data_IF_676884063372
#
_entry.id   IF_676884063372
#
_cell.length_a   1.000
_cell.length_b   1.000
_cell.length_c   1.000
_cell.angle_alpha   90.00
_cell.angle_beta   90.00
_cell.angle_gamma   90.00
#
_symmetry.space_group_name_H-M   'P 1'
#
loop_
_entity.id
_entity.type
_entity.pdbx_description
1 polymer ?
#
# COMPACT_ATOMS: atom_id res chain seq x y z
N UNK A 1 -11.11 26.68 24.71
CA UNK A 1 -9.78 26.05 24.32
C UNK A 1 -10.36 24.61 23.87
N UNK A 2 -10.07 24.21 23.27
CA UNK A 2 -10.81 22.75 22.99
C UNK A 2 -10.63 22.57 21.40
N UNK A 3 -9.99 22.96 20.64
CA UNK A 3 -10.10 22.22 19.15
C UNK A 3 -9.62 20.56 19.48
N UNK A 4 -11.08 20.09 19.58
CA UNK A 4 -11.01 18.35 19.39
C UNK A 4 -10.82 18.37 17.67
N UNK A 5 -9.66 17.72 17.30
CA UNK A 5 -9.26 17.58 15.82
C UNK A 5 -10.33 16.04 15.32
N UNK A 6 -11.36 16.70 14.87
CA UNK A 6 -12.32 15.68 14.26
C UNK A 6 -11.54 14.62 13.08
N UNK A 7 -11.28 13.71 13.87
CA UNK A 7 -10.85 12.64 13.45
C UNK A 7 -11.71 11.54 12.91
N UNK A 8 -11.88 11.57 11.35
CA UNK A 8 -12.85 11.14 10.38
C UNK A 8 -13.42 9.90 10.92
N UNK A 9 -14.33 9.85 11.67
CA UNK A 9 -14.36 8.39 12.31
C UNK A 9 -14.81 6.94 11.50
N UNK A 10 -14.48 7.07 9.93
CA UNK A 10 -14.58 6.06 9.11
C UNK A 10 -12.81 5.33 9.08
N UNK A 11 -11.86 5.45 9.79
CA UNK A 11 -10.85 4.84 10.15
C UNK A 11 -10.54 3.77 11.26
N UNK A 12 -11.43 4.11 12.45
CA UNK A 12 -11.67 3.27 13.68
C UNK A 12 -11.56 1.87 13.55
N UNK A 13 -12.86 1.51 12.48
CA UNK A 13 -13.13 0.18 12.83
C UNK A 13 -12.61 -0.34 11.85
N UNK A 14 -11.42 -0.02 10.33
CA UNK A 14 -11.06 -1.01 9.55
C UNK A 14 -9.83 -2.31 10.35
N UNK A 15 -10.24 -3.30 9.59
CA UNK A 15 -8.99 -4.73 10.08
C UNK A 15 -8.04 -3.86 9.58
N UNK A 16 -6.59 -4.46 10.46
CA UNK A 16 -5.05 -4.47 10.34
C UNK A 16 -5.14 -4.46 8.34
N UNK A 17 -5.72 -5.39 7.80
CA UNK A 17 -5.37 -5.82 6.56
C UNK A 17 -5.60 -4.53 5.39
N UNK A 18 -7.49 -4.10 5.75
CA UNK A 18 -7.62 -3.16 4.94
C UNK A 18 -7.08 -1.72 5.23
N UNK A 19 -6.92 -1.43 6.48
CA UNK A 19 -5.40 -0.19 6.99
C UNK A 19 -4.05 -0.42 5.60
N UNK A 20 -3.70 -1.53 5.72
CA UNK A 20 -2.27 -1.64 4.83
C UNK A 20 -2.74 -1.32 3.86
N UNK A 21 -3.95 -1.99 3.25
CA UNK A 21 -4.18 -1.96 1.72
C UNK A 21 -4.59 -0.61 1.44
N UNK A 22 -5.52 0.39 2.01
CA UNK A 22 -5.33 1.50 1.87
C UNK A 22 -4.08 2.17 1.88
N UNK A 23 -2.97 2.12 2.95
CA UNK A 23 -1.69 2.88 2.80
C UNK A 23 -1.13 2.40 1.51
N UNK A 24 -1.25 1.10 0.89
CA UNK A 24 -0.65 0.65 -0.36
C UNK A 24 -1.26 1.38 -1.40
N UNK A 25 -2.36 1.78 -1.52
CA UNK A 25 -3.16 2.39 -2.45
C UNK A 25 -2.56 3.91 -2.37
N UNK A 26 -2.88 4.20 -1.25
CA UNK A 26 -1.79 5.80 -1.24
C UNK A 26 -0.73 5.77 -1.64
N UNK A 27 -0.22 5.16 -1.46
CA UNK A 27 1.42 5.61 -1.33
C UNK A 27 2.02 5.09 -3.21
N UNK A 28 1.10 4.07 -4.08
CA UNK A 28 1.34 3.57 -5.28
C UNK A 28 0.84 4.73 -5.70
N UNK A 29 -0.51 5.27 -5.62
CA UNK A 29 -0.96 6.41 -6.52
C UNK A 29 -0.10 7.98 -6.56
N UNK A 30 0.05 7.68 -5.48
CA UNK A 30 1.61 8.85 -4.79
C UNK A 30 2.95 8.62 -5.40
N UNK A 31 3.38 7.44 -5.34
CA UNK A 31 4.64 7.94 -5.64
C UNK A 31 5.13 6.97 -7.06
N UNK A 32 4.30 6.14 -7.37
CA UNK A 32 4.21 5.26 -8.82
C UNK A 32 3.19 5.91 -9.60
N UNK A 33 2.66 7.00 -9.53
CA UNK A 33 1.26 7.43 -10.04
C UNK A 33 0.99 6.06 -10.97
N UNK A 34 0.55 5.50 -10.59
CA UNK A 34 -0.37 3.88 -11.61
C UNK A 34 -1.79 3.88 -10.79
N UNK A 35 -2.28 4.06 -11.88
CA UNK A 35 -4.20 4.01 -11.64
C UNK A 35 -4.58 2.86 -10.85
N UNK A 36 -5.34 2.70 -10.54
CA UNK A 36 -5.77 1.49 -9.01
C UNK A 36 -5.71 -0.07 -10.40
N UNK A 37 -6.59 0.48 -11.30
CA UNK A 37 -7.35 -0.84 -12.38
C UNK A 37 -5.33 -0.89 -12.59
N UNK A 38 -4.68 -0.73 -12.91
CA UNK A 38 -2.93 -1.07 -13.38
C UNK A 38 -2.62 -1.92 -12.33
N UNK A 39 -2.83 -2.09 -11.47
CA UNK A 39 -1.87 -3.19 -10.56
C UNK A 39 -2.66 -4.21 -9.44
N UNK A 40 -2.30 -4.69 -8.72
CA UNK A 40 -3.56 -5.39 -7.86
C UNK A 40 -2.29 -5.34 -6.68
N UNK A 41 -2.57 -5.38 -5.06
CA UNK A 41 -2.19 -5.81 -3.57
C UNK A 41 -2.26 -6.91 -3.30
N UNK A 42 -1.32 -7.23 -3.34
CA UNK A 42 -1.72 -9.12 -2.38
C UNK A 42 -0.70 -9.09 -1.04
N UNK A 43 -1.23 -9.19 0.32
CA UNK A 43 -0.75 -9.42 1.53
C UNK A 43 -0.10 -10.72 1.84
N UNK A 44 1.34 -10.41 1.41
CA UNK A 44 2.16 -11.68 1.65
C UNK A 44 2.31 -11.77 3.17
N UNK A 45 2.51 -11.16 4.76
CA UNK A 45 2.62 -11.49 5.60
C UNK A 45 2.20 -10.56 6.99
N UNK A 46 1.91 -10.93 7.63
CA UNK A 46 1.05 -9.97 9.13
C UNK A 46 1.93 -10.45 10.08
N UNK A 47 2.65 -9.72 10.36
CA UNK A 47 3.50 -9.46 11.50
C UNK A 47 3.17 -7.66 12.33
N UNK A 48 4.02 -7.34 13.17
CA UNK A 48 4.25 -5.88 13.67
C UNK A 48 4.37 -5.09 12.25
N UNK A 49 5.00 -5.03 11.02
CA UNK A 49 5.08 -5.01 9.61
C UNK A 49 4.09 -5.90 8.92
N UNK A 50 3.72 -5.54 7.97
CA UNK A 50 2.47 -6.45 7.02
C UNK A 50 3.31 -6.28 5.52
N UNK A 51 3.45 -7.18 4.77
CA UNK A 51 4.15 -7.35 3.70
C UNK A 51 3.11 -7.02 2.47
N UNK A 52 3.29 -6.09 1.79
CA UNK A 52 2.21 -6.05 0.68
C UNK A 52 3.15 -5.90 -0.33
N UNK A 53 2.38 -6.85 -1.33
CA UNK A 53 3.40 -6.89 -3.10
C UNK A 53 2.16 -6.29 -3.71
N UNK A 54 2.95 -5.07 -4.65
CA UNK A 54 2.01 -4.39 -5.40
C UNK A 54 3.01 -4.50 -6.79
N UNK A 55 1.82 -5.17 -6.99
CA UNK A 55 2.06 -6.28 -8.51
C UNK A 55 1.20 -5.22 -9.44
N UNK A 56 2.24 -4.84 -10.70
CA UNK A 56 1.88 -3.96 -11.70
C UNK A 56 1.59 -4.98 -12.79
N UNK A 57 0.30 -4.74 -13.29
CA UNK A 57 -0.36 -5.57 -14.51
C UNK A 57 0.80 -5.69 -15.23
N UNK A 58 1.62 -5.41 -16.59
CA UNK A 58 2.41 -5.17 -17.50
C UNK A 58 3.44 -5.99 -16.95
N UNK A 59 3.76 -6.72 -15.60
CA UNK A 59 4.23 -7.75 -15.39
C UNK A 59 4.23 -9.20 -15.26
N UNK A 60 2.46 -9.29 -14.87
CA UNK A 60 1.90 -10.30 -14.76
C UNK A 60 1.64 -10.89 -16.45
N UNK A 61 1.71 -10.13 -17.41
CA UNK A 61 1.78 -10.11 -18.88
C UNK A 61 3.10 -10.37 -19.65
N UNK A 62 3.68 -10.54 -18.77
CA UNK A 62 5.61 -10.51 -18.90
C UNK A 62 5.60 -9.43 -20.21
N UNK A 63 5.05 -7.93 -19.97
CA UNK A 63 5.53 -6.79 -20.81
C UNK A 63 6.69 -6.21 -20.01
N UNK A 64 7.65 -5.45 -21.26
CA UNK A 64 8.36 -4.65 -21.06
C UNK A 64 8.01 -3.42 -20.87
N UNK A 65 7.37 -3.54 -19.46
CA UNK A 65 6.68 -1.81 -19.03
C UNK A 65 8.47 -1.31 -17.90
N UNK A 66 8.58 -0.07 -18.17
CA UNK A 66 9.08 0.93 -16.89
C UNK A 66 8.30 0.71 -15.98
N UNK A 67 6.83 0.60 -15.53
CA UNK A 67 6.17 0.39 -14.29
C UNK A 67 6.80 -1.43 -13.68
N UNK A 68 7.63 -1.53 -12.60
CA UNK A 68 8.07 -2.75 -11.72
C UNK A 68 7.25 -2.47 -10.87
N UNK A 69 7.22 -4.10 -10.54
CA UNK A 69 6.45 -4.28 -9.35
C UNK A 69 7.06 -3.96 -8.09
N UNK A 70 6.21 -3.75 -7.08
CA UNK A 70 7.00 -3.60 -5.74
C UNK A 70 6.63 -4.19 -4.89
N UNK A 71 7.75 -4.37 -3.27
CA UNK A 71 7.28 -4.83 -2.44
C UNK A 71 7.02 -3.85 -1.23
N UNK A 72 6.12 -3.45 -0.77
CA UNK A 72 5.89 -2.63 0.12
C UNK A 72 5.55 -3.40 1.89
N UNK A 73 6.45 -2.59 2.59
CA UNK A 73 6.74 -3.21 4.10
C UNK A 73 5.92 -1.91 4.82
N UNK A 74 4.87 -2.10 5.42
CA UNK A 74 3.87 -1.22 5.97
C UNK A 74 3.77 -1.52 7.08
N UNK A 75 4.43 -0.16 8.60
CA UNK A 75 4.15 -0.59 9.84
C UNK A 75 3.03 0.36 10.28
N UNK A 76 2.15 -0.30 11.01
CA UNK A 76 0.74 0.12 11.07
C UNK A 76 0.56 0.94 12.37
N UNK A 77 1.28 0.96 13.11
CA UNK A 77 1.36 2.15 14.47
C UNK A 77 1.97 3.47 14.23
N UNK A 78 2.70 3.63 12.80
CA UNK A 78 2.96 5.01 12.09
C UNK A 78 1.92 5.51 11.26
N UNK A 79 1.53 3.95 10.47
CA UNK A 79 0.07 4.43 9.20
C UNK A 79 1.27 4.48 7.94
N UNK A 80 2.01 4.33 7.46
CA UNK A 80 2.82 4.48 6.26
C UNK A 80 3.99 3.14 5.94
N UNK A 81 4.17 3.37 4.65
CA UNK A 81 5.44 2.67 4.13
C UNK A 81 6.36 3.03 4.33
N UNK A 82 7.12 2.36 5.06
CA UNK A 82 8.57 2.26 5.61
C UNK A 82 9.53 1.56 4.91
N UNK A 83 9.03 0.89 4.41
CA UNK A 83 10.39 0.55 2.51
C UNK A 83 9.23 0.11 1.37
N UNK A 84 10.06 -0.13 0.40
CA UNK A 84 9.72 -0.56 -1.01
C UNK A 84 11.10 -0.99 -1.52
N UNK A 85 10.90 -2.37 -1.58
CA UNK A 85 11.73 -3.38 -2.35
C UNK A 85 11.16 -3.32 -3.96
N UNK A 86 12.31 -3.15 -4.83
CA UNK A 86 11.42 -3.32 -6.70
C UNK A 86 12.28 -4.94 -6.92
N UNK A 87 11.10 -5.04 -7.59
CA UNK A 87 11.32 -6.73 -7.89
C UNK A 87 12.84 -6.61 -8.95
N UNK A 88 13.93 -7.71 -8.90
CA UNK A 88 14.76 -7.46 -9.74
C UNK A 88 14.26 -8.50 -11.06
#
# INVERSE_FOLDING_TARGET
>A
MSDEADIPAEQADLSPDEKAQNIAHEYVKNTKQWSTDEYDLDILKRDDIIVIDAVHRDDLKGSKSPNKSVQLQIDLSVGQVIRELAYQ
#
